data_IF_038066564374
#
_entry.id   IF_038066564374
#
_cell.length_a   1.000
_cell.length_b   1.000
_cell.length_c   1.000
_cell.angle_alpha   90.00
_cell.angle_beta   90.00
_cell.angle_gamma   90.00
#
_symmetry.space_group_name_H-M   'P 1'
#
loop_
_entity.id
_entity.type
_entity.pdbx_description
1 polymer ?
#
# COMPACT_ATOMS: atom_id res chain seq x y z
N UNK A 1 0.19 19.46 2.52
CA UNK A 1 -0.06 20.08 3.67
C UNK A 1 0.97 19.35 5.22
N UNK A 2 2.12 19.03 5.37
CA UNK A 2 1.77 18.20 6.86
C UNK A 2 1.40 18.83 8.08
N UNK A 3 0.36 18.07 8.90
CA UNK A 3 -0.43 18.19 9.86
C UNK A 3 1.04 17.85 11.12
N UNK A 4 0.90 18.33 12.25
CA UNK A 4 0.98 18.08 12.98
C UNK A 4 -0.16 18.27 14.61
N UNK A 5 -0.12 16.72 15.59
CA UNK A 5 -1.37 16.75 16.49
C UNK A 5 -0.45 16.67 17.91
N UNK A 6 -0.92 17.56 18.52
CA UNK A 6 -0.49 17.79 20.29
C UNK A 6 -1.01 16.17 20.85
N UNK A 7 -0.17 15.43 21.40
CA UNK A 7 -0.51 13.81 21.88
C UNK A 7 -1.36 13.98 23.19
N UNK A 8 -1.17 15.06 23.81
CA UNK A 8 -1.73 14.82 25.49
C UNK A 8 -3.41 15.39 25.42
N UNK A 9 -3.82 15.42 26.90
CA UNK A 9 -5.19 15.70 26.52
C UNK A 9 -5.40 16.95 26.42
N UNK A 10 -6.36 17.30 25.98
CA UNK A 10 -6.43 18.65 26.30
C UNK A 10 -7.14 19.08 27.32
N UNK A 11 -7.34 18.57 28.02
CA UNK A 11 -7.95 18.79 29.61
C UNK A 11 -6.80 18.60 30.76
N UNK A 12 -5.82 18.29 30.38
CA UNK A 12 -4.22 18.75 31.07
C UNK A 12 -3.60 19.62 30.06
N UNK A 13 -4.04 19.99 29.57
CA UNK A 13 -3.29 21.16 28.32
C UNK A 13 -2.48 22.19 29.32
N UNK A 14 -1.02 22.62 29.33
CA UNK A 14 -0.56 23.34 30.42
C UNK A 14 0.39 24.29 28.99
N UNK A 15 0.80 25.37 29.41
CA UNK A 15 1.70 26.78 29.09
C UNK A 15 2.68 25.37 28.24
N UNK A 16 3.68 24.97 29.50
CA UNK A 16 4.91 23.87 29.11
C UNK A 16 4.81 23.42 28.46
N UNK A 17 3.26 22.17 27.95
CA UNK A 17 3.22 21.26 27.35
C UNK A 17 2.95 21.94 25.75
N UNK A 18 2.14 22.97 26.07
CA UNK A 18 2.52 23.82 24.08
C UNK A 18 3.83 24.57 23.83
N UNK A 19 4.51 25.03 24.96
CA UNK A 19 6.22 25.01 24.63
C UNK A 19 7.22 24.17 23.76
N UNK A 20 6.97 22.76 24.89
CA UNK A 20 7.78 21.94 24.42
C UNK A 20 7.02 21.00 23.00
N UNK A 21 6.08 21.08 22.80
CA UNK A 21 5.15 20.67 21.24
C UNK A 21 6.15 21.60 20.32
N UNK A 22 5.77 23.19 20.70
CA UNK A 22 6.19 24.25 19.45
C UNK A 22 7.74 23.92 19.50
N UNK A 23 8.91 23.38 20.49
CA UNK A 23 10.02 22.89 20.38
C UNK A 23 10.42 22.30 19.75
N UNK A 24 9.41 20.70 19.72
CA UNK A 24 10.02 19.80 19.12
C UNK A 24 9.34 19.80 17.42
N UNK A 25 8.38 20.91 17.18
CA UNK A 25 8.24 21.37 15.97
C UNK A 25 9.02 21.81 15.14
N UNK A 26 9.74 22.49 15.83
CA UNK A 26 10.46 23.72 15.73
C UNK A 26 12.57 22.75 15.18
N UNK A 27 12.22 21.58 16.11
CA UNK A 27 13.60 20.94 16.17
C UNK A 27 13.61 19.67 15.05
N UNK A 28 12.26 19.66 14.72
CA UNK A 28 11.61 18.33 13.42
C UNK A 28 11.55 17.02 13.68
N UNK A 29 11.49 16.63 15.51
CA UNK A 29 11.12 15.92 16.31
C UNK A 29 9.71 15.09 16.74
N UNK A 30 8.79 15.79 16.13
CA UNK A 30 7.04 15.53 15.83
C UNK A 30 6.98 15.18 14.40
N UNK A 31 6.37 13.32 14.32
CA UNK A 31 6.08 13.18 13.12
C UNK A 31 5.08 13.36 12.74
N UNK A 32 4.90 13.79 11.53
CA UNK A 32 3.72 14.34 10.96
C UNK A 32 2.28 13.06 11.34
N UNK A 33 1.45 13.79 11.42
CA UNK A 33 0.10 12.94 11.31
C UNK A 33 -0.65 12.67 10.00
N UNK A 34 -0.61 11.63 10.21
CA UNK A 34 -1.87 10.70 9.08
C UNK A 34 -2.88 9.95 9.50
N UNK A 35 -3.86 10.90 8.76
CA UNK A 35 -5.10 9.97 8.84
C UNK A 35 -5.30 8.55 8.97
N UNK A 36 -5.70 7.80 9.75
CA UNK A 36 -5.48 5.95 9.26
C UNK A 36 -6.64 5.52 10.22
N UNK A 37 -7.28 4.58 9.34
CA UNK A 37 -7.93 3.57 9.61
C UNK A 37 -7.41 2.10 10.86
N UNK A 38 -8.02 2.42 12.11
CA UNK A 38 -7.55 0.96 12.65
C UNK A 38 -6.71 0.13 11.86
N UNK A 39 -5.60 -0.97 12.83
CA UNK A 39 -5.03 -1.96 12.12
C UNK A 39 -5.67 -2.79 11.77
N UNK A 40 -6.02 -3.89 10.87
CA UNK A 40 -7.06 -4.95 10.68
C UNK A 40 -5.90 -6.14 11.80
N UNK A 41 -7.07 -6.62 12.74
CA UNK A 41 -6.49 -7.39 13.22
C UNK A 41 -5.91 -9.11 12.52
N UNK A 42 -6.78 -9.17 11.07
CA UNK A 42 -6.76 -10.14 10.64
C UNK A 42 -6.29 -9.96 8.99
N UNK A 43 -5.19 -10.70 8.51
CA UNK A 43 -4.87 -10.55 7.55
C UNK A 43 -4.78 -11.71 6.55
N UNK A 44 -5.78 -11.57 5.23
CA UNK A 44 -5.59 -12.90 4.47
C UNK A 44 -4.39 -12.74 3.64
N UNK A 45 -4.50 -13.15 2.24
CA UNK A 45 -3.38 -13.10 0.84
C UNK A 45 -3.22 -11.78 0.60
N UNK A 46 -5.03 -11.52 0.56
CA UNK A 46 -4.99 -9.69 0.41
C UNK A 46 -4.57 -8.68 1.08
N UNK A 47 -3.36 -8.36 1.74
CA UNK A 47 -3.15 -7.15 2.73
C UNK A 47 -3.90 -6.05 2.88
N UNK A 48 -4.32 -5.58 3.67
CA UNK A 48 -5.04 -4.30 3.74
C UNK A 48 -3.63 -3.64 4.23
N UNK A 49 -3.88 -2.33 3.83
CA UNK A 49 -2.93 -1.14 4.50
C UNK A 49 -3.66 -0.16 4.90
N UNK A 50 -3.44 0.19 6.16
CA UNK A 50 -3.75 1.50 6.41
C UNK A 50 -2.71 3.12 6.78
N UNK A 51 -3.06 3.74 7.08
CA UNK A 51 -2.09 5.35 7.30
C UNK A 51 -1.01 4.76 7.77
N UNK A 52 -0.64 4.22 8.87
CA UNK A 52 -0.06 3.68 9.79
C UNK A 52 1.07 2.64 9.36
N UNK A 53 0.73 1.47 8.82
CA UNK A 53 1.00 0.79 8.23
C UNK A 53 1.94 0.62 6.91
N UNK A 54 1.64 1.77 6.31
CA UNK A 54 1.55 2.41 4.78
C UNK A 54 3.41 2.09 4.69
N UNK A 55 3.69 2.77 5.05
CA UNK A 55 5.84 2.85 5.60
C UNK A 55 5.88 1.75 5.73
N UNK A 56 5.66 0.58 6.88
CA UNK A 56 6.19 -0.50 7.01
C UNK A 56 6.30 -1.63 6.25
N UNK A 57 4.93 -1.46 5.32
CA UNK A 57 4.70 -2.53 4.12
C UNK A 57 5.26 -2.09 2.84
N UNK A 58 4.93 -0.78 2.54
CA UNK A 58 5.58 -0.43 1.27
C UNK A 58 6.98 -0.57 1.30
N UNK A 59 7.38 0.32 2.37
CA UNK A 59 8.93 0.47 2.06
C UNK A 59 10.24 -0.52 2.49
N UNK A 60 9.01 -1.87 2.94
CA UNK A 60 9.91 -3.14 3.21
C UNK A 60 10.98 -3.55 2.09
N UNK A 61 12.54 -3.34 2.00
CA UNK A 61 13.40 -3.37 1.00
C UNK A 61 13.67 -4.77 0.78
N UNK A 62 12.92 -5.93 1.38
CA UNK A 62 12.79 -7.13 1.48
C UNK A 62 11.60 -7.68 0.04
N UNK A 63 10.78 -7.12 -0.25
CA UNK A 63 9.30 -7.09 -0.62
C UNK A 63 9.17 -6.52 -1.85
N UNK A 64 8.33 -7.11 -2.91
CA UNK A 64 7.87 -7.00 -3.66
C UNK A 64 6.38 -6.50 -2.83
N UNK A 65 6.11 -4.78 -3.46
CA UNK A 65 4.40 -4.48 -3.32
C UNK A 65 3.76 -4.00 -4.21
N UNK A 66 2.67 -4.33 -4.79
CA UNK A 66 1.65 -3.66 -5.91
C UNK A 66 0.17 -3.89 -4.72
N UNK A 67 0.10 -2.04 -5.05
CA UNK A 67 -0.99 -1.58 -4.05
C UNK A 67 -1.97 -1.44 -4.83
N UNK A 68 -3.20 -1.33 -4.95
CA UNK A 68 -4.24 -0.77 -5.03
C UNK A 68 -5.16 0.37 -4.20
N UNK A 69 -4.63 1.35 -4.82
CA UNK A 69 -5.55 2.67 -3.83
C UNK A 69 -6.64 2.48 -4.45
N UNK A 70 -7.32 2.90 -3.61
CA UNK A 70 -9.42 2.38 -4.49
C UNK A 70 -10.25 4.04 -3.32
N UNK A 71 -11.42 3.70 -3.59
CA UNK A 71 -12.39 4.51 -3.13
C UNK A 71 -13.51 3.33 -2.88
N UNK A 72 -14.03 3.35 -1.84
CA UNK A 72 -15.44 2.62 -1.48
C UNK A 72 -16.49 2.53 -2.62
N UNK A 73 -17.04 3.65 -2.65
CA UNK A 73 -17.80 4.56 -3.80
C UNK A 73 -17.30 4.33 -5.45
N UNK A 74 -16.44 3.95 -5.97
CA UNK A 74 -15.90 4.26 -7.21
C UNK A 74 -16.56 2.69 -7.91
N UNK A 75 -16.79 2.73 -8.98
CA UNK A 75 -17.81 1.79 -9.94
C UNK A 75 -16.78 0.65 -10.01
N UNK A 76 -15.44 1.54 -11.34
CA UNK A 76 -14.18 0.81 -11.52
C UNK A 76 -13.38 -0.34 -10.64
N UNK A 77 -13.52 0.65 -9.32
CA UNK A 77 -12.72 0.15 -8.25
C UNK A 77 -13.52 -1.16 -8.11
N UNK A 78 -14.96 -1.24 -7.54
CA UNK A 78 -15.14 -2.22 -7.32
C UNK A 78 -15.03 -3.69 -8.30
N UNK A 79 -15.50 -3.29 -9.85
CA UNK A 79 -15.17 -4.65 -10.42
C UNK A 79 -13.97 -4.86 -10.40
N UNK A 80 -13.03 -3.94 -10.11
CA UNK A 80 -11.82 -4.53 -9.85
C UNK A 80 -11.31 -5.31 -8.78
N UNK A 81 -12.12 -5.62 -7.40
CA UNK A 81 -12.10 -5.85 -6.39
C UNK A 81 -11.95 -7.29 -6.52
N UNK A 82 -12.87 -8.15 -7.58
CA UNK A 82 -12.63 -9.73 -7.04
C UNK A 82 -11.54 -10.25 -8.07
N UNK A 83 -10.77 -9.30 -9.11
CA UNK A 83 -9.73 -9.76 -9.74
C UNK A 83 -8.74 -9.85 -8.64
N UNK A 84 -8.71 -8.66 -8.01
CA UNK A 84 -7.63 -8.18 -7.01
C UNK A 84 -7.34 -9.13 -5.72
N UNK A 85 -8.70 -9.70 -5.35
CA UNK A 85 -8.48 -11.03 -4.23
C UNK A 85 -8.27 -12.11 -5.04
N UNK A 86 -8.60 -12.61 -6.11
CA UNK A 86 -8.65 -13.56 -6.95
C UNK A 86 -6.27 -14.06 -7.39
N UNK A 87 -6.18 -12.45 -7.82
CA UNK A 87 -4.78 -11.99 -7.58
C UNK A 87 -3.57 -12.47 -6.72
N UNK A 88 -4.35 -11.60 -5.25
CA UNK A 88 -3.55 -11.78 -4.17
C UNK A 88 -3.66 -13.94 -3.46
N UNK A 89 -4.79 -14.51 -4.09
CA UNK A 89 -4.69 -16.21 -3.92
C UNK A 89 -3.54 -16.69 -4.61
N UNK A 90 -3.98 -16.31 -6.09
CA UNK A 90 -3.08 -17.11 -6.70
C UNK A 90 -1.36 -16.75 -6.59
N UNK A 91 -0.80 -15.77 -5.61
CA UNK A 91 0.54 -15.94 -5.45
C UNK A 91 0.74 -15.65 -3.91
N UNK A 92 -0.33 -16.18 -2.83
CA UNK A 92 -0.17 -16.63 -1.83
C UNK A 92 1.24 -17.15 -1.36
N UNK A 93 1.84 -18.07 -1.71
CA UNK A 93 2.94 -18.99 -1.76
C UNK A 93 4.23 -17.97 -2.35
N UNK A 94 4.35 -16.81 -2.63
CA UNK A 94 5.35 -16.14 -3.23
C UNK A 94 5.26 -15.02 -1.46
N UNK A 95 6.70 -15.78 -1.07
CA UNK A 95 6.79 -14.78 -0.14
C UNK A 95 7.22 -13.63 0.22
N UNK A 96 8.01 -13.23 -1.11
CA UNK A 96 8.53 -11.80 -1.32
C UNK A 96 7.80 -10.86 -2.14
N UNK A 97 6.16 -11.52 -2.10
CA UNK A 97 5.74 -11.19 -3.33
C UNK A 97 4.13 -10.47 -2.39
N UNK A 98 4.05 -8.82 -2.33
CA UNK A 98 2.48 -8.24 -1.44
C UNK A 98 1.45 -7.87 -2.23
N UNK A 99 0.52 -8.41 -2.67
CA UNK A 99 -0.64 -7.80 -2.81
C UNK A 99 -1.57 -7.07 -1.68
N UNK A 100 -2.02 -5.53 -1.94
CA UNK A 100 -2.06 -5.08 -1.12
C UNK A 100 -3.37 -4.36 -1.72
N UNK A 101 -4.26 -3.59 -0.54
CA UNK A 101 -5.40 -2.58 -1.22
C UNK A 101 -5.32 -0.97 -0.20
N UNK A 102 -5.22 -0.24 -0.10
CA UNK A 102 -5.56 1.35 0.55
C UNK A 102 -6.64 1.59 0.32
N UNK A 103 -7.39 2.01 1.02
CA UNK A 103 -8.67 3.27 0.75
C UNK A 103 -7.87 4.32 1.15
N UNK A 104 -7.85 4.77 -0.10
CA UNK A 104 -7.23 6.32 0.04
C UNK A 104 -8.17 7.46 0.63
N UNK A 105 -9.30 7.46 0.65
CA UNK A 105 -10.34 8.35 1.41
C UNK A 105 -10.48 8.37 2.71
N UNK A 106 -9.94 7.23 3.74
CA UNK A 106 -9.97 6.64 4.94
C UNK A 106 -8.57 7.27 5.52
N UNK A 107 -7.42 7.09 4.59
CA UNK A 107 -5.81 6.52 5.10
C UNK A 107 -5.22 7.54 4.06
N UNK A 108 -4.52 8.32 4.74
CA UNK A 108 -3.30 8.95 4.06
C UNK A 108 -1.81 8.08 4.37
N UNK A 109 -1.08 8.13 2.87
CA UNK A 109 0.24 7.79 2.43
C UNK A 109 1.01 8.98 2.50
N UNK A 110 1.86 9.31 2.83
CA UNK A 110 2.85 10.21 2.40
C UNK A 110 3.72 10.12 1.34
N UNK A 111 3.91 11.31 0.48
CA UNK A 111 4.43 11.33 -0.64
C UNK A 111 3.82 10.56 -1.86
N UNK A 112 2.71 9.71 -2.07
CA UNK A 112 1.86 9.15 -2.54
C UNK A 112 1.02 10.26 -3.37
N UNK A 113 1.12 10.66 -4.51
CA UNK A 113 -0.15 11.28 -5.10
C UNK A 113 -1.07 10.09 -6.10
N UNK A 114 -2.16 10.73 -5.41
CA UNK A 114 -3.26 10.32 -6.01
C UNK A 114 -4.18 10.61 -7.22
N UNK A 115 -4.48 10.37 -8.46
CA UNK A 115 -5.08 11.77 -8.93
C UNK A 115 -6.42 11.03 -9.50
N UNK A 116 -6.98 9.66 -9.30
CA UNK A 116 -8.20 9.12 -9.78
C UNK A 116 -7.68 7.74 -8.54
N UNK A 117 -9.35 7.07 -9.31
CA UNK A 117 -9.47 5.48 -8.50
C UNK A 117 -9.79 4.89 -9.66
N UNK A 118 -9.19 3.33 -9.32
CA UNK A 118 -8.14 3.09 -8.85
C UNK A 118 -7.03 3.38 -9.37
N UNK A 119 -6.28 3.65 -8.50
CA UNK A 119 -4.30 4.01 -9.16
C UNK A 119 -3.65 2.59 -8.84
N UNK A 120 -3.28 2.06 -9.54
CA UNK A 120 -2.00 1.24 -8.86
C UNK A 120 -0.86 1.07 -9.49
N UNK A 121 -0.08 1.07 -8.31
CA UNK A 121 1.21 1.18 -7.81
C UNK A 121 2.09 0.17 -7.56
N UNK A 122 3.11 -0.72 -8.11
CA UNK A 122 4.04 -1.37 -7.79
C UNK A 122 5.40 -0.52 -7.10
N UNK A 123 5.96 -1.38 -6.34
CA UNK A 123 7.11 -0.91 -4.67
C UNK A 123 7.93 -1.98 -5.02
N UNK A 124 8.78 -2.25 -6.41
CA UNK A 124 10.15 -3.45 -6.35
C UNK A 124 10.50 -3.27 -4.84
N UNK A 125 11.50 -4.40 -4.20
CA UNK A 125 12.06 -4.86 -3.24
C UNK A 125 13.73 -3.72 -3.29
N UNK A 126 13.49 -3.35 -4.43
CA UNK A 126 15.35 -2.94 -4.29
C UNK A 126 15.14 -1.44 -4.67
N UNK A 127 13.93 -0.79 -4.92
CA UNK A 127 13.76 0.30 -5.59
C UNK A 127 12.29 0.82 -5.31
N UNK A 128 11.99 1.86 -4.08
CA UNK A 128 10.53 1.93 -3.51
C UNK A 128 9.88 3.32 -3.79
N UNK A 129 10.57 3.71 -4.80
CA UNK A 129 10.32 5.09 -5.65
C UNK A 129 8.87 5.21 -6.21
N UNK A 130 8.05 3.26 -6.44
CA UNK A 130 7.12 3.17 -7.00
C UNK A 130 6.98 3.11 -8.39
N UNK A 131 6.38 2.54 -9.33
CA UNK A 131 5.56 2.62 -10.68
C UNK A 131 4.78 2.36 -10.97
N UNK A 132 4.50 3.42 -11.45
CA UNK A 132 2.33 3.36 -12.14
C UNK A 132 2.61 2.26 -12.94
N UNK A 133 1.17 1.20 -12.42
CA UNK A 133 0.68 -0.02 -13.72
C UNK A 133 0.24 0.93 -14.61
N UNK A 134 0.61 0.51 -15.61
CA UNK A 134 0.11 1.07 -16.95
C UNK A 134 -0.76 0.15 -18.27
N UNK A 135 -1.12 -1.13 -17.52
CA UNK A 135 -1.49 -2.37 -17.93
C UNK A 135 -3.31 -2.19 -18.00
N UNK A 136 -3.31 -3.48 -18.90
CA UNK A 136 -4.78 -4.23 -18.67
C UNK A 136 -5.50 -4.82 -17.24
N UNK A 137 -6.34 -4.26 -16.99
CA UNK A 137 -7.07 -4.62 -15.41
C UNK A 137 -7.89 -6.17 -15.56
N UNK A 138 -7.71 -6.61 -16.24
CA UNK A 138 -7.81 -8.03 -15.74
C UNK A 138 -6.69 -9.14 -15.09
N UNK A 139 -7.00 -10.28 -15.05
CA UNK A 139 -6.26 -11.14 -14.08
C UNK A 139 -4.93 -11.34 -15.06
N UNK A 140 -4.89 -11.99 -15.79
CA UNK A 140 -3.59 -12.40 -16.81
C UNK A 140 -3.15 -11.04 -17.38
N UNK A 141 -3.38 -9.95 -17.88
CA UNK A 141 -2.73 -8.72 -18.03
C UNK A 141 -2.29 -8.04 -16.87
N UNK A 142 -2.36 -8.53 -15.55
CA UNK A 142 -1.33 -7.90 -14.55
C UNK A 142 -0.57 -9.57 -13.47
N UNK A 143 -0.84 -10.45 -14.22
CA UNK A 143 -0.11 -11.25 -13.95
C UNK A 143 0.92 -11.57 -15.19
N UNK A 144 1.21 -11.36 -16.03
CA UNK A 144 2.08 -10.69 -17.15
C UNK A 144 2.93 -9.52 -17.22
N UNK A 145 2.28 -8.85 -16.47
CA UNK A 145 3.11 -7.42 -15.81
C UNK A 145 4.13 -7.65 -14.40
N UNK A 146 3.63 -8.40 -13.89
CA UNK A 146 4.14 -8.95 -12.65
C UNK A 146 4.98 -9.58 -13.02
N UNK A 147 5.30 -10.51 -14.02
CA UNK A 147 6.17 -11.22 -14.62
C UNK A 147 7.99 -10.89 -15.29
N UNK A 148 7.41 -9.42 -16.11
CA UNK A 148 8.04 -8.31 -16.32
C UNK A 148 8.98 -7.77 -15.34
N UNK A 149 7.87 -7.25 -14.55
CA UNK A 149 8.40 -5.82 -13.55
C UNK A 149 8.79 -7.10 -11.98
N UNK A 150 8.42 -7.60 -11.31
CA UNK A 150 8.70 -8.57 -10.03
C UNK A 150 9.84 -9.48 -10.27
N UNK A 151 10.83 -9.10 -10.08
CA UNK A 151 11.91 -10.43 -9.26
C UNK A 151 11.05 -11.40 -8.43
N UNK A 152 10.35 -11.17 -7.20
CA UNK A 152 9.51 -12.41 -6.45
C UNK A 152 8.89 -13.26 -7.24
N UNK A 153 7.93 -12.51 -8.31
CA UNK A 153 7.00 -12.98 -9.17
C UNK A 153 8.09 -14.04 -9.94
N UNK A 154 9.01 -13.64 -10.29
CA UNK A 154 9.79 -14.60 -11.50
C UNK A 154 10.21 -16.31 -10.74
N UNK A 155 10.45 -15.76 -9.79
CA UNK A 155 11.49 -16.68 -9.14
C UNK A 155 10.29 -17.85 -7.96
N UNK A 156 8.92 -17.40 -7.56
CA UNK A 156 8.04 -17.60 -6.65
C UNK A 156 6.89 -18.52 -7.91
N UNK A 157 6.91 -17.45 -8.92
CA UNK A 157 5.48 -18.20 -9.65
C UNK A 157 5.35 -19.56 -10.36
N UNK A 158 4.42 -20.50 -9.73
CA UNK A 158 4.22 -21.52 -10.90
C UNK A 158 4.77 -21.69 -12.43
N UNK A 159 5.62 -22.79 -12.44
CA UNK A 159 6.06 -22.29 -14.44
C UNK A 159 4.65 -22.70 -15.08
N UNK A 160 4.29 -22.37 -15.40
CA UNK A 160 2.79 -22.23 -16.59
C UNK A 160 3.17 -23.72 -17.61
N UNK A 161 2.87 -24.79 -16.91
CA UNK A 161 2.81 -26.00 -18.14
C UNK A 161 2.92 -25.28 -19.23
N UNK A 162 3.82 -25.41 -20.10
CA UNK A 162 3.99 -24.89 -21.53
C UNK A 162 2.96 -25.97 -21.95
N UNK A 163 1.92 -26.19 -22.89
CA UNK A 163 1.31 -27.04 -23.89
C UNK A 163 1.99 -26.82 -24.92
N UNK A 164 3.33 -27.49 -24.86
CA UNK A 164 3.59 -27.53 -26.33
C UNK A 164 4.08 -28.64 -26.20
N UNK A 165 2.89 -29.90 -26.28
CA UNK A 165 2.97 -31.10 -26.85
C UNK A 165 1.78 -30.58 -28.05
N UNK A 166 1.16 -30.66 -29.26
CA UNK A 166 0.92 -31.52 -30.31
C UNK A 166 1.04 -31.05 -31.34
#
# INVERSE_FOLDING_TARGET
MRKFIYSGQLSTLTVGGIESFIKDFKNGDLKAHLKSEPEPTNQGPLTVIVGTTYDKIVNDPTKDVLVKFYAPWCGHCKTLAPIWEELANSVADIPDLVIAKFDATANEAAGVAIRGYPTLKFYPKNNKAGVDFDGERDLASIQKWLAEHSSAYKTGAPKQATNDEL
#
